data_IF_016573383632
#
_entry.id   IF_016573383632
#
_cell.length_a   1.000
_cell.length_b   1.000
_cell.length_c   1.000
_cell.angle_alpha   90.00
_cell.angle_beta   90.00
_cell.angle_gamma   90.00
#
_symmetry.space_group_name_H-M   'P 1'
#
loop_
_entity.id
_entity.type
_entity.pdbx_description
1 polymer ?
#
# COMPACT_ATOMS: atom_id res chain seq x y z
N UNK A 1 -4.27 4.72 -19.86
CA UNK A 1 -3.61 4.29 -18.61
C UNK A 1 -2.05 3.89 -18.55
N UNK A 2 -1.41 4.02 -18.14
CA UNK A 2 0.42 3.20 -18.15
C UNK A 2 0.48 1.88 -17.98
N UNK A 3 1.08 1.47 -18.48
CA UNK A 3 1.35 -0.15 -18.15
C UNK A 3 3.26 0.26 -17.85
N UNK A 4 3.85 -1.10 -16.98
CA UNK A 4 4.86 -1.03 -16.74
C UNK A 4 5.27 -2.39 -16.67
N UNK A 5 6.51 -2.63 -16.79
CA UNK A 5 7.32 -4.04 -16.66
C UNK A 5 7.55 -3.73 -15.23
N UNK A 6 7.78 -4.67 -14.42
CA UNK A 6 8.41 -5.14 -13.50
C UNK A 6 9.95 -5.67 -13.87
N UNK A 7 10.85 -5.02 -13.21
CA UNK A 7 12.30 -5.20 -14.02
C UNK A 7 12.71 -6.33 -12.25
N UNK A 8 12.31 -5.81 -11.59
CA UNK A 8 13.25 -6.85 -10.20
C UNK A 8 11.76 -6.50 -9.15
N UNK A 9 12.06 -7.86 -8.45
CA UNK A 9 11.21 -8.03 -6.98
C UNK A 9 11.78 -8.43 -6.56
N UNK A 10 11.98 -7.34 -4.94
CA UNK A 10 13.05 -7.64 -3.76
C UNK A 10 12.60 -8.04 -2.45
N UNK A 11 11.92 -8.51 -2.10
CA UNK A 11 11.22 -8.93 -0.96
C UNK A 11 12.09 -9.00 0.05
N UNK A 12 11.30 -8.58 0.98
CA UNK A 12 12.07 -8.65 2.64
C UNK A 12 12.77 -10.19 3.23
N UNK A 13 14.13 -9.97 3.18
CA UNK A 13 14.84 -10.93 3.51
C UNK A 13 14.84 -11.65 4.60
N UNK A 14 14.13 -11.07 6.21
CA UNK A 14 13.27 -11.65 6.95
C UNK A 14 11.86 -12.14 7.12
N UNK A 15 11.11 -12.22 5.90
CA UNK A 15 10.03 -12.44 5.46
C UNK A 15 9.58 -13.79 6.06
N UNK A 16 8.64 -13.96 7.06
CA UNK A 16 8.55 -15.60 7.45
C UNK A 16 6.82 -15.44 7.20
N UNK A 17 6.61 -16.87 6.54
CA UNK A 17 4.93 -16.80 5.96
C UNK A 17 3.69 -17.21 7.38
N UNK A 18 5.27 -18.11 8.15
CA UNK A 18 4.00 -18.70 9.35
C UNK A 18 3.82 -18.03 10.31
N UNK A 19 4.22 -16.17 10.40
CA UNK A 19 3.83 -15.45 11.18
C UNK A 19 3.70 -14.21 10.60
N UNK A 20 3.93 -14.13 9.55
CA UNK A 20 3.76 -13.06 8.79
C UNK A 20 4.73 -11.75 9.19
N UNK A 21 5.51 -11.98 9.53
CA UNK A 21 6.69 -11.14 10.00
C UNK A 21 7.23 -10.62 9.14
N UNK A 22 7.64 -8.97 8.82
CA UNK A 22 8.02 -8.70 7.54
C UNK A 22 7.49 -8.55 6.30
N UNK A 23 6.46 -8.57 6.47
CA UNK A 23 5.39 -8.14 5.28
C UNK A 23 5.84 -7.42 4.49
N UNK A 24 6.69 -6.97 3.90
CA UNK A 24 6.89 -6.10 2.93
C UNK A 24 8.10 -6.17 1.44
N UNK A 25 7.98 -5.55 0.26
CA UNK A 25 8.92 -6.18 -0.61
C UNK A 25 8.63 -4.72 -1.75
N UNK A 26 9.43 -4.44 -2.01
CA UNK A 26 9.72 -3.84 -3.59
C UNK A 26 9.61 -4.05 -4.58
N UNK A 27 9.36 -3.39 -5.26
CA UNK A 27 9.50 -3.30 -7.09
C UNK A 27 9.87 -2.30 -7.70
N UNK A 28 11.12 -2.66 -8.76
CA UNK A 28 12.25 -1.81 -9.27
C UNK A 28 10.82 -2.04 -10.78
N UNK A 29 10.77 -0.92 -11.30
CA UNK A 29 10.14 -0.89 -13.06
C UNK A 29 10.94 -1.01 -13.83
N UNK A 30 10.91 -1.23 -14.87
CA UNK A 30 11.77 -1.51 -15.84
C UNK A 30 11.99 0.34 -16.44
N UNK A 31 11.46 0.76 -16.81
CA UNK A 31 11.31 2.46 -16.50
C UNK A 31 10.70 3.71 -15.32
N UNK A 32 11.48 4.83 -15.40
CA UNK A 32 10.38 5.65 -14.55
C UNK A 32 9.35 6.05 -15.06
N UNK A 33 8.66 6.31 -13.50
CA UNK A 33 7.35 7.12 -13.78
C UNK A 33 7.64 8.60 -14.06
N UNK A 34 6.89 9.58 -14.90
CA UNK A 34 6.63 10.52 -14.51
C UNK A 34 5.57 11.12 -13.68
N UNK A 35 6.02 11.81 -12.45
CA UNK A 35 4.62 12.88 -11.95
C UNK A 35 3.73 13.44 -13.05
N UNK A 36 2.15 13.28 -12.31
CA UNK A 36 1.54 14.48 -13.39
C UNK A 36 0.17 14.38 -12.21
N UNK A 37 -0.83 15.43 -12.56
CA UNK A 37 -2.07 15.07 -11.88
C UNK A 37 -2.83 13.94 -11.49
N UNK A 38 -2.39 12.94 -11.56
CA UNK A 38 -2.73 11.71 -10.99
C UNK A 38 -1.76 10.36 -10.87
N UNK A 39 -0.62 10.88 -10.40
CA UNK A 39 0.67 9.85 -10.31
C UNK A 39 1.74 11.03 -9.89
N UNK A 40 1.25 10.96 -8.47
CA UNK A 40 2.11 11.36 -7.35
C UNK A 40 3.52 10.73 -6.32
N UNK A 41 4.04 11.08 -5.87
CA UNK A 41 5.20 10.11 -5.03
C UNK A 41 4.00 10.04 -3.63
N UNK A 42 4.54 8.95 -2.86
CA UNK A 42 3.67 8.79 -1.48
C UNK A 42 5.18 9.59 -0.66
N UNK A 43 4.68 9.91 0.59
CA UNK A 43 6.02 9.69 1.54
C UNK A 43 6.07 8.52 2.57
N UNK A 44 7.78 8.09 2.63
CA UNK A 44 8.24 6.81 3.58
C UNK A 44 7.86 8.08 4.80
N UNK A 45 7.47 7.24 6.03
CA UNK A 45 7.43 7.86 7.40
C UNK A 45 9.26 7.68 7.74
N UNK A 46 9.22 9.06 8.89
CA UNK A 46 10.79 9.26 9.34
C UNK A 46 10.27 7.82 10.44
N UNK A 47 12.12 6.92 10.55
CA UNK A 47 12.08 6.55 11.99
C UNK A 47 12.34 6.61 12.77
N UNK A 48 11.77 7.97 13.29
CA UNK A 48 11.46 8.31 14.65
C UNK A 48 10.06 8.54 14.90
N UNK A 49 9.15 9.02 13.96
CA UNK A 49 7.87 9.02 13.87
C UNK A 49 6.53 7.83 14.77
N UNK A 50 5.84 8.23 15.97
CA UNK A 50 5.60 7.68 16.13
C UNK A 50 3.74 7.21 16.00
N UNK A 51 3.38 5.94 15.60
CA UNK A 51 2.52 5.41 14.77
C UNK A 51 1.49 6.78 15.47
N UNK A 52 1.32 6.00 16.58
CA UNK A 52 0.58 6.56 17.67
C UNK A 52 -0.37 8.68 17.39
N UNK A 53 1.00 9.59 17.14
CA UNK A 53 0.83 10.59 16.55
C UNK A 53 -0.11 11.12 15.61
N UNK A 54 -0.36 9.71 14.51
CA UNK A 54 -1.19 9.93 13.78
C UNK A 54 -2.79 10.29 13.46
N UNK A 55 -3.43 10.89 13.78
CA UNK A 55 -4.76 11.19 13.57
C UNK A 55 -6.18 11.28 12.66
N UNK A 56 -5.68 10.71 11.60
CA UNK A 56 -6.08 10.94 10.29
C UNK A 56 -5.32 9.82 9.43
N UNK A 57 -5.82 9.09 9.71
CA UNK A 57 -5.39 7.41 8.90
C UNK A 57 -6.56 6.98 7.62
N UNK A 58 -5.99 6.90 6.56
CA UNK A 58 -7.11 6.43 5.50
C UNK A 58 -6.57 5.16 4.54
N UNK A 59 -7.42 4.28 4.55
CA UNK A 59 -7.27 3.08 3.28
C UNK A 59 -8.10 3.26 2.33
N UNK A 60 -7.35 2.98 1.20
CA UNK A 60 -8.15 3.14 -0.53
C UNK A 60 -7.90 2.52 -1.09
N UNK A 61 -9.07 1.46 -1.69
CA UNK A 61 -8.22 0.84 -3.36
C UNK A 61 -9.78 0.09 -3.93
N UNK A 62 -9.60 -0.67 -4.63
CA UNK A 62 -10.27 -1.59 -5.70
C UNK A 62 -11.06 -2.86 -4.77
N UNK A 63 -10.74 -3.40 -3.70
CA UNK A 63 -11.34 -4.21 -2.82
C UNK A 63 -12.65 -4.82 -2.86
N UNK A 64 -13.48 -5.90 -2.54
CA UNK A 64 -14.56 -6.19 -1.82
C UNK A 64 -15.01 -5.07 -0.58
N UNK A 65 -16.31 -4.35 -1.22
CA UNK A 65 -16.64 -3.62 -0.16
C UNK A 65 -17.73 -4.10 0.32
N UNK A 66 -18.18 -5.38 1.00
CA UNK A 66 -18.99 -6.46 2.10
C UNK A 66 -18.07 -7.32 1.69
N UNK A 67 -18.42 -7.28 3.58
CA UNK A 67 -17.28 -8.85 4.28
C UNK A 67 -18.20 -10.14 3.32
N UNK A 68 -17.82 -11.45 2.89
CA UNK A 68 -18.06 -12.44 2.35
C UNK A 68 -18.42 -11.96 0.49
N UNK A 69 -18.36 -10.83 0.42
CA UNK A 69 -18.48 -10.52 -1.52
C UNK A 69 -17.28 -10.99 -2.49
N UNK A 70 -17.61 -11.33 -3.25
CA UNK A 70 -16.68 -11.94 -4.07
C UNK A 70 -16.44 -10.72 -5.38
N UNK A 71 -17.44 -9.92 -5.83
CA UNK A 71 -17.42 -8.60 -6.46
C UNK A 71 -16.25 -7.59 -5.98
N UNK A 72 -15.12 -7.27 -6.35
CA UNK A 72 -14.63 -6.21 -6.37
C UNK A 72 -15.18 -4.90 -6.68
N UNK A 73 -14.59 -3.66 -6.50
CA UNK A 73 -15.35 -2.48 -6.71
C UNK A 73 -14.46 -1.76 -8.30
N UNK A 74 -15.05 -1.44 -8.59
CA UNK A 74 -14.65 -0.95 -10.41
C UNK A 74 -14.17 0.52 -10.16
N UNK A 75 -14.41 1.14 -8.98
CA UNK A 75 -14.06 2.65 -8.99
C UNK A 75 -13.44 2.75 -7.32
N UNK A 76 -12.39 3.59 -7.54
CA UNK A 76 -11.52 3.32 -6.15
C UNK A 76 -12.19 4.18 -5.30
N UNK A 77 -12.28 2.94 -4.07
CA UNK A 77 -12.82 3.32 -2.58
C UNK A 77 -11.77 4.12 -1.79
N UNK A 78 -12.41 5.08 -0.41
CA UNK A 78 -11.45 5.22 0.27
C UNK A 78 -12.55 5.02 1.48
N UNK A 79 -11.74 5.01 2.88
CA UNK A 79 -12.05 5.37 4.21
C UNK A 79 -11.22 5.58 4.81
N UNK A 80 -11.65 6.29 5.81
CA UNK A 80 -10.75 6.56 6.78
C UNK A 80 -11.31 6.14 7.93
N UNK A 81 -9.60 5.35 8.79
CA UNK A 81 -10.03 4.80 9.79
C UNK A 81 -8.83 5.57 10.96
N UNK A 82 -9.43 4.87 12.00
CA UNK A 82 -8.63 5.06 13.57
C UNK A 82 -7.49 3.91 14.28
N UNK A 83 -6.45 4.36 14.48
CA UNK A 83 -5.86 3.09 15.49
C UNK A 83 -6.28 2.69 16.44
N UNK A 84 -5.83 1.22 16.45
CA UNK A 84 -6.72 0.30 17.62
C UNK A 84 -4.99 -0.05 18.49
N UNK A 85 -5.23 0.19 19.54
CA UNK A 85 -4.40 -0.06 20.63
C UNK A 85 -4.55 -1.75 20.74
N UNK A 86 -3.76 -3.03 20.41
CA UNK A 86 -3.80 -4.56 20.71
C UNK A 86 -2.64 -5.00 21.75
#
# INVERSE_FOLDING_TARGET
>A
AQVHKIKKLIRHENYKRSDISNDIALLELNEPVQCSPYIQLACVADPTLRVSELQNCWIAGWGTTTEGDEDSSDDLQEAKVQLIDV
#
